data_IF_111841387899
#
_entry.id   IF_111841387899
#
_cell.length_a   1.000
_cell.length_b   1.000
_cell.length_c   1.000
_cell.angle_alpha   90.00
_cell.angle_beta   90.00
_cell.angle_gamma   90.00
#
_symmetry.space_group_name_H-M   'P 1'
#
loop_
_entity.id
_entity.type
_entity.pdbx_description
1 polymer ?
#
# COMPACT_ATOMS: atom_id res chain seq x y z
N UNK A 1 12.53 -27.28 16.14
CA UNK A 1 13.92 -27.13 14.78
C UNK A 1 14.66 -25.76 15.13
N UNK A 2 15.64 -25.53 15.23
CA UNK A 2 16.29 -24.12 16.32
C UNK A 2 15.99 -22.56 15.19
N UNK A 3 14.72 -22.39 15.33
CA UNK A 3 14.64 -20.60 14.60
C UNK A 3 15.76 -20.00 14.33
N UNK A 4 16.66 -19.87 15.04
CA UNK A 4 17.64 -19.00 15.32
C UNK A 4 18.72 -18.95 14.02
N UNK A 5 18.72 -20.44 13.40
CA UNK A 5 19.73 -20.18 12.02
C UNK A 5 19.39 -19.77 10.90
N UNK A 6 18.04 -18.83 10.72
CA UNK A 6 17.11 -18.55 9.55
C UNK A 6 17.55 -16.49 9.51
N UNK A 7 17.78 -16.19 10.73
CA UNK A 7 17.71 -15.11 11.19
C UNK A 7 18.89 -14.06 10.73
N UNK A 8 18.99 -13.08 10.10
CA UNK A 8 20.03 -12.23 9.75
C UNK A 8 20.33 -11.67 11.35
N UNK A 9 22.19 -11.66 11.26
CA UNK A 9 22.56 -10.93 12.82
C UNK A 9 22.42 -9.69 12.61
N UNK A 10 21.80 -9.00 14.03
CA UNK A 10 21.72 -7.67 14.35
C UNK A 10 22.77 -6.76 13.32
N UNK A 11 22.42 -5.49 13.50
CA UNK A 11 23.17 -4.67 12.53
C UNK A 11 23.98 -3.87 14.07
N UNK A 12 25.11 -4.33 14.44
CA UNK A 12 26.11 -3.39 15.59
C UNK A 12 26.37 -2.07 15.40
N UNK A 13 25.29 -0.88 16.28
CA UNK A 13 25.70 0.53 16.23
C UNK A 13 27.53 1.00 16.54
N UNK A 14 28.06 0.18 15.72
CA UNK A 14 29.41 1.10 16.18
C UNK A 14 30.05 1.96 14.95
N UNK A 15 30.33 3.48 15.44
CA UNK A 15 31.02 3.99 14.70
C UNK A 15 30.45 4.34 13.28
N UNK A 16 29.59 5.23 13.83
CA UNK A 16 29.00 6.56 12.53
C UNK A 16 30.00 8.28 13.33
N UNK A 17 30.53 8.69 12.30
CA UNK A 17 31.10 10.11 12.38
C UNK A 17 29.97 11.11 12.64
N UNK A 18 30.37 11.64 13.51
CA UNK A 18 29.13 12.70 13.68
C UNK A 18 29.19 14.02 12.20
N UNK A 19 28.11 14.19 11.80
CA UNK A 19 28.09 15.05 10.83
C UNK A 19 27.87 16.56 10.55
N UNK A 20 28.84 17.43 10.24
CA UNK A 20 28.08 18.88 11.04
C UNK A 20 27.12 19.16 10.20
N UNK A 21 27.11 20.58 10.84
CA UNK A 21 26.00 21.68 11.07
C UNK A 21 25.43 21.56 9.57
N UNK A 22 23.34 21.73 9.63
CA UNK A 22 22.91 22.27 8.51
C UNK A 22 22.64 24.14 9.01
N UNK A 23 23.61 24.26 7.80
CA UNK A 23 23.45 25.75 7.69
C UNK A 23 24.42 26.43 6.04
N UNK A 24 23.29 25.79 4.39
CA UNK A 24 23.58 26.79 3.74
C UNK A 24 22.20 27.52 3.30
N UNK A 25 21.90 28.65 3.11
CA UNK A 25 20.70 28.60 2.13
C UNK A 25 20.84 28.66 0.88
N UNK A 26 20.02 28.11 0.11
CA UNK A 26 19.77 27.91 -1.41
C UNK A 26 19.04 28.77 -1.72
N UNK A 27 19.22 29.65 -3.13
CA UNK A 27 18.67 30.67 -3.82
C UNK A 27 18.42 29.90 -4.59
N UNK A 28 16.89 30.47 -5.10
CA UNK A 28 15.79 30.27 -5.88
C UNK A 28 14.94 31.34 -6.98
N UNK A 29 15.82 30.69 -8.04
CA UNK A 29 15.40 31.59 -9.45
C UNK A 29 15.19 30.48 -10.55
N UNK A 30 14.02 31.04 -10.46
CA UNK A 30 12.84 30.51 -11.54
C UNK A 30 13.02 29.08 -12.60
N UNK A 31 12.49 28.60 -12.68
CA UNK A 31 11.88 27.57 -14.12
C UNK A 31 10.16 27.36 -14.17
N UNK A 32 9.48 28.18 -14.45
CA UNK A 32 7.95 27.94 -14.79
C UNK A 32 8.36 26.52 -16.03
N UNK A 33 7.61 25.78 -15.27
CA UNK A 33 7.24 24.72 -16.68
C UNK A 33 5.77 24.93 -17.64
N UNK A 34 5.98 25.05 -19.22
CA UNK A 34 5.07 25.24 -20.35
C UNK A 34 4.17 23.47 -20.02
N UNK A 35 2.72 24.11 -20.43
CA UNK A 35 2.11 22.90 -20.76
C UNK A 35 1.77 22.76 -21.97
N UNK A 36 1.97 21.90 -22.77
CA UNK A 36 2.10 21.45 -24.19
C UNK A 36 0.51 20.82 -24.27
N UNK A 37 -0.26 22.20 -24.49
CA UNK A 37 -1.60 21.59 -25.40
C UNK A 37 -1.58 21.25 -26.85
N UNK A 38 -1.53 19.79 -27.68
CA UNK A 38 -1.38 20.09 -28.93
C UNK A 38 -2.55 19.88 -29.76
N UNK A 39 -3.14 20.62 -30.99
CA UNK A 39 -4.58 20.95 -31.34
C UNK A 39 -3.89 21.05 -32.75
N UNK A 40 -4.12 20.00 -33.92
CA UNK A 40 -4.13 19.68 -34.86
C UNK A 40 -5.26 20.64 -35.84
N UNK A 41 -4.95 21.57 -36.84
CA UNK A 41 -5.54 22.55 -37.57
C UNK A 41 -5.56 21.55 -38.82
N UNK A 42 -6.63 21.48 -39.45
CA UNK A 42 -6.98 21.48 -40.86
C UNK A 42 -7.07 23.02 -41.95
N UNK A 43 -6.31 23.07 -42.93
CA UNK A 43 -6.51 24.07 -43.56
C UNK A 43 -7.16 23.70 -44.72
N UNK A 44 -8.21 24.74 -45.05
CA UNK A 44 -8.82 24.62 -46.26
C UNK A 44 -10.47 25.32 -46.71
N UNK A 45 -9.82 26.68 -47.06
CA UNK A 45 -11.07 28.01 -47.51
C UNK A 45 -11.97 27.61 -48.23
N UNK A 46 -13.72 28.07 -47.83
CA UNK A 46 -14.76 27.87 -48.66
C UNK A 46 -15.16 29.39 -48.24
N UNK A 47 -15.58 29.62 -49.30
CA UNK A 47 -16.00 31.47 -49.55
C UNK A 47 -17.53 31.42 -50.03
N UNK A 48 -18.01 30.83 -49.18
CA UNK A 48 -19.65 31.42 -48.88
C UNK A 48 -20.47 30.80 -47.35
N UNK A 49 -20.86 32.27 -46.82
CA UNK A 49 -21.87 32.30 -45.48
C UNK A 49 -21.07 33.11 -44.51
N UNK A 50 -20.50 34.41 -44.94
CA UNK A 50 -20.50 35.30 -43.58
C UNK A 50 -22.00 35.72 -42.82
N UNK A 51 -22.96 35.89 -43.61
CA UNK A 51 -24.20 35.87 -42.44
C UNK A 51 -24.73 34.97 -41.59
N UNK A 52 -24.65 33.56 -41.83
CA UNK A 52 -24.54 32.21 -40.95
C UNK A 52 -23.58 32.43 -39.66
N UNK A 53 -22.15 32.17 -40.50
CA UNK A 53 -21.42 32.50 -39.10
C UNK A 53 -21.21 33.30 -38.02
N UNK A 54 -21.99 34.53 -38.32
CA UNK A 54 -21.65 35.67 -36.94
C UNK A 54 -23.08 35.34 -36.51
N UNK A 55 -24.37 34.80 -37.28
CA UNK A 55 -25.50 34.43 -36.28
C UNK A 55 -25.28 33.10 -35.23
N UNK A 56 -24.15 32.32 -35.89
CA UNK A 56 -23.86 31.13 -35.11
C UNK A 56 -22.84 31.58 -34.10
N UNK A 57 -21.75 32.23 -34.42
CA UNK A 57 -20.75 33.16 -33.58
C UNK A 57 -21.54 33.92 -32.13
N UNK A 58 -22.63 34.19 -32.42
CA UNK A 58 -23.93 35.28 -31.78
C UNK A 58 -24.19 34.14 -30.97
N UNK A 59 -25.06 33.45 -31.66
CA UNK A 59 -25.63 32.13 -30.15
C UNK A 59 -24.70 31.50 -29.77
N UNK A 60 -23.32 30.83 -30.11
CA UNK A 60 -22.74 30.20 -29.17
C UNK A 60 -21.99 31.18 -28.32
N UNK A 61 -21.59 32.65 -28.53
CA UNK A 61 -21.62 33.23 -27.88
C UNK A 61 -22.86 33.73 -26.32
N UNK A 62 -23.89 33.80 -27.27
CA UNK A 62 -24.96 34.04 -25.81
C UNK A 62 -25.31 32.76 -25.12
N UNK A 63 -25.03 31.23 -25.89
CA UNK A 63 -25.13 30.35 -24.78
C UNK A 63 -24.07 30.30 -23.88
N UNK A 64 -22.71 30.83 -24.35
CA UNK A 64 -21.30 30.43 -23.48
C UNK A 64 -21.59 31.89 -22.22
N UNK A 65 -22.63 32.91 -22.50
CA UNK A 65 -22.91 34.01 -21.90
C UNK A 65 -24.23 33.35 -20.68
N UNK A 66 -24.78 32.61 -21.08
CA UNK A 66 -25.80 32.12 -20.74
C UNK A 66 -25.34 30.22 -19.62
N UNK A 67 -24.36 29.71 -20.06
CA UNK A 67 -23.33 29.27 -19.38
C UNK A 67 -22.62 29.65 -18.65
N UNK A 68 -22.80 31.17 -18.81
CA UNK A 68 -22.02 31.54 -17.42
C UNK A 68 -22.89 31.93 -16.19
N UNK A 69 -24.05 32.37 -16.58
CA UNK A 69 -25.39 32.87 -15.88
C UNK A 69 -26.17 31.96 -15.23
N UNK A 70 -26.22 30.94 -16.01
CA UNK A 70 -26.67 29.40 -14.81
C UNK A 70 -26.19 29.35 -13.76
N UNK A 71 -26.65 30.24 -12.35
CA UNK A 71 -26.24 29.16 -11.49
C UNK A 71 -25.61 27.84 -11.47
N UNK A 72 -24.38 27.64 -11.69
CA UNK A 72 -24.21 26.28 -10.99
C UNK A 72 -24.92 25.80 -9.65
N UNK A 73 -25.70 24.53 -10.11
CA UNK A 73 -25.97 23.95 -9.48
C UNK A 73 -25.51 23.96 -8.04
N UNK A 74 -25.41 24.78 -7.13
CA UNK A 74 -24.21 24.68 -6.36
C UNK A 74 -24.73 23.21 -5.75
N UNK A 75 -23.40 22.65 -5.99
CA UNK A 75 -23.58 20.76 -5.33
C UNK A 75 -23.89 20.72 -3.82
N UNK A 76 -24.64 20.80 -3.37
CA UNK A 76 -25.35 21.07 -2.06
C UNK A 76 -24.28 20.46 -1.11
N UNK A 77 -23.84 21.64 0.08
CA UNK A 77 -22.69 21.46 0.33
C UNK A 77 -23.67 20.76 1.32
N UNK A 78 -22.86 19.53 1.22
CA UNK A 78 -23.32 18.23 1.93
C UNK A 78 -22.86 18.98 3.02
N UNK A 79 -23.92 19.18 3.71
CA UNK A 79 -23.01 19.36 5.23
C UNK A 79 -22.44 17.84 5.66
N UNK A 80 -21.10 18.53 6.39
CA UNK A 80 -20.49 17.06 6.84
C UNK A 80 -20.92 16.85 7.90
N UNK A 81 -22.47 16.27 7.90
CA UNK A 81 -23.10 15.44 8.71
C UNK A 81 -23.27 14.27 7.60
N UNK A 82 -22.46 13.67 7.43
CA UNK A 82 -22.12 12.41 7.52
C UNK A 82 -21.68 11.99 8.58
N UNK A 83 -22.70 11.54 9.47
CA UNK A 83 -22.15 10.86 10.72
C UNK A 83 -20.84 9.73 10.87
N UNK A 84 -19.90 10.03 11.64
CA UNK A 84 -19.05 9.12 11.14
C UNK A 84 -19.54 7.70 11.99
N UNK A 85 -18.97 7.05 11.38
CA UNK A 85 -19.63 5.65 11.81
C UNK A 85 -19.19 5.66 13.13
N UNK A 86 -20.57 5.15 14.55
CA UNK A 86 -19.78 5.49 15.63
C UNK A 86 -19.10 4.07 16.13
N UNK A 87 -17.85 4.97 16.86
CA UNK A 87 -16.85 3.52 16.99
C UNK A 87 -17.06 3.28 18.18
N UNK A 88 -16.97 1.67 18.12
CA UNK A 88 -17.55 0.58 19.21
C UNK A 88 -15.87 0.59 19.61
N UNK A 89 -16.14 0.47 21.25
CA UNK A 89 -15.51 -0.32 21.70
C UNK A 89 -15.63 -1.88 21.31
N UNK A 90 -14.81 -3.24 21.03
CA UNK A 90 -14.88 -3.99 21.10
C UNK A 90 -14.23 -5.28 22.07
N UNK A 91 -14.31 -5.58 23.44
CA UNK A 91 -13.88 -6.45 24.31
C UNK A 91 -13.77 -7.92 23.98
N UNK A 92 -12.96 -8.38 24.25
CA UNK A 92 -12.70 -9.90 24.15
C UNK A 92 -11.79 -10.34 25.12
N UNK A 93 -11.85 -11.81 25.83
CA UNK A 93 -11.67 -12.21 26.34
C UNK A 93 -10.09 -12.73 26.49
N UNK A 94 -10.27 -13.79 25.32
CA UNK A 94 -9.44 -14.55 25.10
C UNK A 94 -8.53 -14.48 24.10
N UNK A 95 -8.88 -13.52 23.24
CA UNK A 95 -8.30 -13.14 21.51
C UNK A 95 -9.04 -12.20 20.64
N UNK A 96 -8.99 -11.40 19.90
CA UNK A 96 -8.92 -10.89 18.80
C UNK A 96 -8.79 -10.55 17.52
N UNK A 97 -9.22 -10.64 16.62
CA UNK A 97 -9.20 -10.67 15.29
C UNK A 97 -9.79 -9.36 14.61
N UNK A 98 -8.86 -8.36 13.42
CA UNK A 98 -9.42 -6.69 13.47
C UNK A 98 -8.88 -6.70 12.07
N UNK A 99 -10.05 -6.81 10.87
CA UNK A 99 -9.53 -6.77 9.65
C UNK A 99 -10.54 -5.59 8.81
N UNK A 100 -10.38 -5.11 8.18
CA UNK A 100 -11.02 -4.56 6.64
C UNK A 100 -12.81 -4.82 6.75
N UNK A 101 -13.04 -6.51 6.86
CA UNK A 101 -13.79 -6.80 6.39
C UNK A 101 -14.49 -7.41 7.72
N UNK A 102 -15.52 -7.79 7.69
CA UNK A 102 -16.06 -8.70 9.03
C UNK A 102 -16.06 -9.89 9.16
N UNK A 103 -16.71 -10.34 7.54
CA UNK A 103 -16.48 -11.84 7.38
C UNK A 103 -14.90 -12.46 7.77
N UNK A 104 -13.78 -11.83 7.37
CA UNK A 104 -12.33 -12.11 7.50
C UNK A 104 -12.35 -12.30 8.64
N UNK A 105 -12.46 -11.50 9.81
CA UNK A 105 -12.40 -11.35 10.78
C UNK A 105 -13.07 -12.61 11.79
N UNK A 106 -14.67 -12.80 11.57
CA UNK A 106 -15.22 -13.90 11.91
C UNK A 106 -14.15 -15.48 11.49
N UNK A 107 -13.93 -15.20 10.27
CA UNK A 107 -12.73 -16.24 10.07
C UNK A 107 -11.56 -16.95 10.62
N UNK A 108 -11.14 -15.58 10.90
CA UNK A 108 -10.01 -15.74 11.83
C UNK A 108 -10.33 -15.72 13.44
N UNK A 109 -11.35 -15.58 13.85
CA UNK A 109 -11.43 -15.86 15.12
C UNK A 109 -12.59 -17.27 15.36
N UNK A 110 -12.98 -17.87 14.44
CA UNK A 110 -12.88 -19.01 14.18
C UNK A 110 -11.66 -20.15 14.00
N UNK A 111 -10.96 -19.97 13.69
CA UNK A 111 -9.00 -20.34 13.76
C UNK A 111 -8.69 -20.09 14.78
N UNK A 112 -8.80 -18.70 15.74
CA UNK A 112 -8.51 -18.71 16.86
C UNK A 112 -9.62 -19.92 17.86
N UNK A 113 -10.75 -19.96 17.91
CA UNK A 113 -11.40 -20.85 18.17
C UNK A 113 -11.30 -22.18 18.44
N UNK A 114 -10.52 -22.82 17.26
CA UNK A 114 -10.31 -24.13 16.52
C UNK A 114 -8.65 -24.31 17.37
N UNK A 115 -7.90 -23.57 18.24
CA UNK A 115 -6.83 -23.83 18.87
C UNK A 115 -5.32 -23.45 17.97
N UNK A 116 -5.43 -22.51 16.95
CA UNK A 116 -5.01 -22.02 16.18
C UNK A 116 -4.23 -20.69 17.27
N UNK A 117 -3.21 -20.28 16.41
CA UNK A 117 -2.52 -19.07 17.30
C UNK A 117 -3.10 -17.60 16.77
N UNK A 118 -2.00 -16.45 16.45
CA UNK A 118 -2.40 -15.27 15.84
C UNK A 118 -2.15 -15.58 14.26
N UNK A 119 -0.70 -16.31 13.86
CA UNK A 119 -0.33 -16.39 13.06
C UNK A 119 -0.84 -17.51 11.79
N UNK A 120 -1.76 -18.38 12.35
CA UNK A 120 -2.94 -19.22 12.17
C UNK A 120 -4.57 -18.10 11.23
N UNK A 121 -4.55 -17.70 12.56
CA UNK A 121 -5.92 -16.53 12.00
C UNK A 121 -5.55 -15.54 10.94
N UNK A 122 -4.59 -15.01 11.12
CA UNK A 122 -4.12 -13.88 10.22
C UNK A 122 -4.17 -14.50 9.03
N UNK A 123 -3.44 -15.45 8.61
CA UNK A 123 -3.19 -16.30 7.25
C UNK A 123 -4.57 -16.41 6.92
N UNK A 124 -5.54 -17.17 7.58
CA UNK A 124 -7.08 -17.29 7.23
C UNK A 124 -7.63 -15.95 6.66
N UNK A 125 -7.47 -15.12 7.71
CA UNK A 125 -7.98 -13.55 7.59
C UNK A 125 -7.57 -12.74 6.51
N UNK A 126 -6.16 -13.45 5.59
CA UNK A 126 -5.60 -12.42 4.70
C UNK A 126 -6.14 -13.33 3.52
N UNK A 127 -6.11 -14.47 3.70
CA UNK A 127 -6.90 -15.01 2.11
C UNK A 127 -7.78 -14.67 1.97
N UNK A 128 -9.22 -14.59 3.56
CA UNK A 128 -10.34 -14.31 3.01
C UNK A 128 -10.28 -12.73 2.40
N UNK A 129 -9.77 -12.00 2.71
CA UNK A 129 -9.15 -10.42 2.41
C UNK A 129 -9.33 -10.59 0.88
N UNK A 130 -7.96 -11.70 0.54
CA UNK A 130 -7.99 -11.63 -0.75
C UNK A 130 -9.05 -11.83 -1.82
N UNK A 131 -9.79 -12.30 -1.23
CA UNK A 131 -11.18 -13.07 -1.74
C UNK A 131 -12.26 -11.91 -2.07
N UNK A 132 -12.69 -11.38 -1.17
CA UNK A 132 -13.60 -9.76 -0.62
C UNK A 132 -13.07 -8.68 -0.76
N UNK A 133 -11.87 -7.95 -0.90
CA UNK A 133 -11.12 -6.74 -1.27
C UNK A 133 -10.21 -7.22 -1.67
N UNK A 134 -10.62 -7.69 -2.95
CA UNK A 134 -9.83 -8.00 -3.78
C UNK A 134 -9.00 -7.16 -4.52
N UNK A 135 -8.71 -5.59 -4.70
CA UNK A 135 -8.92 -4.45 -4.58
C UNK A 135 -7.71 -4.11 -3.49
N UNK A 136 -7.36 -4.38 -2.79
CA UNK A 136 -6.33 -3.90 -1.16
C UNK A 136 -5.36 -4.88 -1.78
N UNK A 137 -5.54 -6.10 -1.32
CA UNK A 137 -4.69 -7.34 -1.01
C UNK A 137 -5.35 -8.34 -2.08
N UNK A 138 -4.23 -9.77 -1.86
CA UNK A 138 -3.86 -10.72 -2.28
C UNK A 138 -3.20 -11.55 -2.87
N UNK A 139 -2.80 -12.76 -3.49
CA UNK A 139 -1.46 -13.83 -4.18
C UNK A 139 -0.88 -13.26 -4.62
N UNK A 140 -1.45 -12.04 -5.77
CA UNK A 140 -0.75 -11.76 -6.46
C UNK A 140 0.02 -10.47 -6.16
N UNK A 141 0.19 -9.97 -5.06
CA UNK A 141 0.79 -8.70 -4.31
C UNK A 141 2.04 -9.11 -3.38
N UNK A 142 2.35 -8.26 -2.33
CA UNK A 142 3.28 -8.87 -1.13
C UNK A 142 2.79 -8.21 -0.06
N UNK A 143 3.71 -8.31 0.62
CA UNK A 143 3.24 -7.39 2.59
C UNK A 143 4.16 -7.86 3.46
N UNK A 144 4.08 -7.34 4.45
CA UNK A 144 4.81 -7.36 5.68
C UNK A 144 3.87 -7.78 7.00
N UNK A 145 4.66 -8.97 7.29
CA UNK A 145 4.30 -9.62 9.00
C UNK A 145 4.75 -9.37 10.02
N UNK A 146 4.84 -8.56 11.10
CA UNK A 146 5.02 -8.18 12.34
C UNK A 146 4.64 -9.52 13.16
N UNK A 147 5.42 -10.17 14.03
CA UNK A 147 5.07 -11.26 15.10
C UNK A 147 5.71 -11.01 16.08
N UNK A 148 5.19 -10.81 17.55
CA UNK A 148 5.58 -10.65 18.32
C UNK A 148 5.70 -12.65 19.11
N UNK A 149 6.35 -12.96 19.69
CA UNK A 149 6.63 -13.80 20.24
C UNK A 149 6.66 -13.67 21.50
N UNK A 150 5.62 -14.45 22.67
CA UNK A 150 5.22 -14.00 24.14
C UNK A 150 7.21 -14.96 24.70
N UNK A 151 7.61 -14.34 25.80
CA UNK A 151 8.39 -14.83 26.17
C UNK A 151 8.56 -16.18 27.07
N UNK A 152 9.30 -16.84 26.88
CA UNK A 152 9.75 -18.20 27.35
C UNK A 152 9.95 -18.27 28.46
N UNK A 153 9.66 -17.91 29.57
CA UNK A 153 10.18 -17.82 30.59
C UNK A 153 9.28 -16.93 31.43
N UNK A 154 8.81 -16.76 32.27
CA UNK A 154 8.23 -15.48 33.35
C UNK A 154 9.58 -14.77 33.60
N UNK A 155 8.92 -13.43 33.77
CA UNK A 155 9.96 -12.00 34.00
C UNK A 155 10.72 -11.76 32.07
N UNK A 156 10.22 -12.75 31.34
CA UNK A 156 11.88 -12.99 30.01
C UNK A 156 10.40 -11.61 29.19
N UNK A 157 11.73 -10.95 28.20
CA UNK A 157 10.93 -10.21 27.06
C UNK A 157 10.37 -10.65 25.72
N UNK A 158 9.64 -10.25 25.35
CA UNK A 158 8.85 -10.77 23.89
C UNK A 158 10.37 -10.16 22.89
N UNK A 159 10.08 -11.54 21.80
CA UNK A 159 10.86 -11.44 20.85
C UNK A 159 10.12 -10.56 19.36
N UNK A 160 10.48 -10.07 18.76
CA UNK A 160 9.93 -9.53 17.65
C UNK A 160 10.32 -9.67 16.30
N UNK A 161 9.93 -10.37 15.26
CA UNK A 161 10.30 -10.43 13.57
C UNK A 161 9.72 -9.78 13.21
N UNK A 162 9.86 -9.42 11.71
CA UNK A 162 9.37 -8.73 10.64
C UNK A 162 9.52 -10.08 9.85
N UNK A 163 8.59 -10.85 8.59
CA UNK A 163 8.87 -11.21 7.57
C UNK A 163 8.33 -10.44 7.32
N UNK A 164 9.08 -9.64 5.76
CA UNK A 164 9.11 -9.29 4.44
C UNK A 164 9.28 -10.46 3.26
N UNK A 165 7.63 -10.01 3.02
CA UNK A 165 7.16 -10.62 1.38
C UNK A 165 6.68 -9.69 0.70
N UNK A 166 7.48 -8.68 0.51
CA UNK A 166 6.75 -7.10 -0.60
C UNK A 166 7.35 -8.04 -1.72
N UNK A 167 6.51 -7.52 -2.67
CA UNK A 167 7.36 -7.92 -4.22
C UNK A 167 8.81 -7.58 -4.74
N UNK A 168 9.21 -7.79 -5.69
CA UNK A 168 10.66 -7.59 -6.13
C UNK A 168 10.55 -7.33 -7.51
N UNK A 169 11.19 -6.42 -7.85
CA UNK A 169 11.03 -6.17 -9.42
C UNK A 169 11.59 -7.27 -10.43
N UNK A 170 11.14 -7.85 -11.43
CA UNK A 170 11.30 -8.65 -12.32
C UNK A 170 12.76 -8.60 -12.52
N UNK A 171 13.64 -9.36 -13.17
CA UNK A 171 14.94 -8.68 -14.26
C UNK A 171 14.86 -8.07 -15.00
N UNK A 172 13.67 -7.73 -15.83
CA UNK A 172 13.57 -7.52 -17.10
C UNK A 172 13.00 -5.93 -16.66
N UNK A 173 12.18 -5.72 -15.43
CA UNK A 173 12.05 -4.51 -14.86
C UNK A 173 10.56 -3.75 -15.39
N UNK A 174 9.31 -4.13 -14.68
CA UNK A 174 8.34 -3.45 -15.33
C UNK A 174 7.11 -3.33 -13.68
N UNK A 175 5.89 -3.12 -14.29
CA UNK A 175 4.73 -2.57 -13.54
C UNK A 175 4.56 -3.93 -12.81
N UNK A 176 4.57 -4.67 -12.91
CA UNK A 176 4.33 -6.17 -12.15
C UNK A 176 5.37 -6.61 -11.25
N UNK A 177 5.78 -6.58 -10.23
CA UNK A 177 6.62 -7.55 -9.38
C UNK A 177 6.60 -9.03 -8.95
N UNK A 178 7.32 -9.49 -8.41
CA UNK A 178 7.21 -11.13 -8.18
C UNK A 178 6.36 -11.05 -7.15
N UNK A 179 5.40 -11.80 -6.91
CA UNK A 179 4.40 -11.35 -5.87
C UNK A 179 5.38 -12.36 -4.48
N UNK A 180 5.04 -11.45 -3.41
CA UNK A 180 5.51 -12.06 -2.02
C UNK A 180 4.46 -12.79 -1.28
N UNK A 181 3.39 -12.88 -1.56
CA UNK A 181 2.08 -13.02 -0.20
C UNK A 181 2.13 -14.58 0.25
N UNK A 182 1.55 -15.44 -0.86
CA UNK A 182 2.15 -16.66 -0.91
C UNK A 182 3.22 -17.17 -0.06
N UNK A 183 4.08 -17.13 -0.37
CA UNK A 183 5.47 -17.42 0.33
C UNK A 183 5.77 -16.82 2.05
N UNK A 184 5.43 -15.78 1.60
CA UNK A 184 5.25 -14.58 3.02
C UNK A 184 4.36 -15.51 4.10
N UNK A 185 2.95 -15.91 3.57
CA UNK A 185 2.05 -16.47 4.72
C UNK A 185 2.82 -18.40 4.76
N UNK A 186 3.43 -18.77 3.85
CA UNK A 186 4.02 -19.77 4.12
C UNK A 186 5.30 -19.91 5.24
N UNK A 187 6.45 -18.45 5.01
CA UNK A 187 7.03 -18.81 5.69
C UNK A 187 6.78 -18.15 7.49
N UNK A 188 5.77 -17.70 7.55
CA UNK A 188 4.86 -17.27 8.94
C UNK A 188 4.66 -18.98 9.18
N UNK A 189 3.47 -19.63 8.59
CA UNK A 189 2.70 -21.07 8.82
C UNK A 189 3.83 -21.69 9.05
N UNK A 190 5.27 -21.91 8.35
CA UNK A 190 6.46 -22.53 9.08
C UNK A 190 7.26 -22.19 9.88
N UNK A 191 6.91 -20.78 10.52
CA UNK A 191 8.00 -20.54 11.66
C UNK A 191 7.34 -21.03 13.14
N UNK A 192 5.76 -20.61 13.05
CA UNK A 192 5.20 -20.23 13.95
C UNK A 192 3.40 -20.80 14.00
N UNK A 193 3.30 -21.20 12.63
CA UNK A 193 1.71 -21.94 12.34
C UNK A 193 1.55 -23.49 13.28
N UNK A 194 0.54 -23.41 13.87
CA UNK A 194 -0.19 -24.13 14.55
C UNK A 194 -1.07 -25.76 13.84
N UNK A 195 -2.00 -25.09 13.15
CA UNK A 195 -3.13 -25.79 12.47
C UNK A 195 -2.48 -25.82 11.15
N UNK A 196 -3.15 -27.02 10.28
CA UNK A 196 -3.01 -27.34 9.24
C UNK A 196 -2.89 -26.62 8.13
N UNK A 197 -2.02 -25.93 7.21
CA UNK A 197 -1.81 -25.13 5.76
C UNK A 197 -3.34 -25.22 5.21
N UNK A 198 -4.08 -26.26 4.76
CA UNK A 198 -5.30 -26.57 4.12
C UNK A 198 -6.20 -26.23 5.09
N UNK A 199 -6.47 -26.06 6.40
CA UNK A 199 -7.78 -25.91 7.16
C UNK A 199 -7.47 -24.05 7.04
N UNK A 200 -6.60 -23.68 6.91
CA UNK A 200 -6.56 -22.10 6.85
C UNK A 200 -6.74 -21.03 5.60
N UNK A 201 -6.35 -22.20 4.58
CA UNK A 201 -6.75 -21.73 3.11
C UNK A 201 -8.61 -21.99 2.34
N UNK A 202 -9.10 -23.45 3.37
CA UNK A 202 -10.09 -23.67 2.96
C UNK A 202 -11.55 -22.54 3.03
N UNK A 203 -12.02 -22.16 4.02
CA UNK A 203 -12.67 -20.65 3.83
C UNK A 203 -12.67 -20.02 2.81
N UNK A 204 -11.71 -19.62 2.41
CA UNK A 204 -11.38 -18.66 1.50
C UNK A 204 -11.82 -19.50 0.02
N UNK A 205 -11.60 -21.13 -0.21
CA UNK A 205 -11.70 -21.68 -1.27
C UNK A 205 -13.28 -21.27 -1.40
N UNK A 206 -13.69 -21.79 -0.35
CA UNK A 206 -15.66 -21.81 -0.41
C UNK A 206 -15.99 -20.50 -0.43
N UNK A 207 -15.62 -19.85 0.25
CA UNK A 207 -15.98 -18.14 -0.06
C UNK A 207 -16.18 -17.61 -1.53
N UNK A 208 -15.23 -17.96 -2.13
CA UNK A 208 -14.23 -17.77 -3.41
C UNK A 208 -15.43 -18.42 -4.43
N UNK A 209 -16.24 -19.85 -4.36
CA UNK A 209 -17.32 -19.82 -4.88
C UNK A 209 -18.03 -19.28 -5.26
N UNK A 210 -18.69 -18.04 -4.36
CA UNK A 210 -19.49 -17.44 -4.09
C UNK A 210 -20.15 -16.41 -2.72
N UNK A 211 -20.17 -15.45 -3.19
CA UNK A 211 -20.78 -14.83 -1.84
C UNK A 211 -21.54 -13.05 -2.14
N UNK A 212 -22.63 -12.80 -1.44
CA UNK A 212 -22.92 -11.89 -1.81
C UNK A 212 -22.23 -10.15 -1.45
N UNK A 213 -21.89 -9.43 -2.26
CA UNK A 213 -20.64 -7.94 -2.48
C UNK A 213 -21.46 -7.42 -1.67
N UNK A 214 -20.60 -6.59 -0.50
CA UNK A 214 -20.91 -6.01 0.48
C UNK A 214 -20.95 -4.35 -0.24
N UNK A 215 -21.25 -3.24 0.98
CA UNK A 215 -21.23 -2.14 0.33
C UNK A 215 -19.76 -1.34 -0.02
N UNK A 216 -18.81 -1.99 0.62
CA UNK A 216 -17.47 -1.38 0.05
C UNK A 216 -16.72 -1.69 -1.27
N UNK A 217 -17.09 -3.20 -1.77
CA UNK A 217 -16.76 -3.88 -2.78
C UNK A 217 -17.81 -3.36 -3.81
N UNK A 218 -18.92 -2.98 -3.36
CA UNK A 218 -19.90 -2.36 -4.30
C UNK A 218 -19.25 -1.18 -4.68
N UNK A 219 -19.04 -0.07 -3.57
CA UNK A 219 -18.29 1.50 -3.61
C UNK A 219 -17.22 1.46 -4.86
N UNK A 220 -16.42 0.38 -4.44
CA UNK A 220 -14.45 0.13 -5.22
C UNK A 220 -15.36 -0.48 -6.54
N UNK A 221 -16.15 -1.32 -7.06
CA UNK A 221 -16.68 -1.83 -8.12
C UNK A 221 -16.85 -0.90 -9.18
N UNK A 222 -17.75 0.35 -8.60
CA UNK A 222 -18.31 1.79 -9.28
C UNK A 222 -17.09 2.27 -9.48
N UNK A 223 -16.03 2.54 -8.72
CA UNK A 223 -14.73 3.60 -8.51
C UNK A 223 -13.58 3.48 -9.93
N UNK A 224 -13.83 1.84 -9.91
CA UNK A 224 -12.77 1.21 -10.59
C UNK A 224 -13.51 0.61 -12.01
N UNK A 225 -14.54 0.86 -12.55
CA UNK A 225 -15.40 0.53 -13.17
C UNK A 225 -14.97 0.88 -14.93
N UNK A 226 -14.01 1.81 -14.84
CA UNK A 226 -13.64 2.53 -16.14
C UNK A 226 -12.24 1.42 -16.57
N UNK A 227 -11.24 1.04 -15.67
CA UNK A 227 -10.22 0.18 -15.76
C UNK A 227 -10.77 -1.10 -15.94
N UNK A 228 -12.15 -1.78 -15.67
CA UNK A 228 -12.76 -3.55 -15.45
C UNK A 228 -13.52 -3.51 -16.53
N UNK A 229 -14.38 -2.62 -17.55
CA UNK A 229 -14.87 -2.85 -18.38
C UNK A 229 -14.49 -3.35 -19.62
N UNK A 230 -13.26 -2.85 -19.95
CA UNK A 230 -12.42 -3.14 -21.08
C UNK A 230 -11.55 -4.66 -21.06
N UNK A 231 -11.70 -4.96 -20.17
CA UNK A 231 -11.18 -6.80 -19.99
C UNK A 231 -11.87 -7.69 -20.07
N UNK A 232 -11.56 -8.51 -20.73
CA UNK A 232 -12.53 -9.41 -20.46
C UNK A 232 -12.68 -10.28 -19.23
N UNK A 233 -11.56 -10.57 -19.32
CA UNK A 233 -11.80 -11.63 -17.95
C UNK A 233 -12.27 -11.06 -16.91
N UNK A 234 -12.11 -9.79 -16.43
CA UNK A 234 -12.73 -8.91 -15.75
C UNK A 234 -14.29 -8.75 -15.53
N UNK A 235 -14.55 -8.30 -16.76
CA UNK A 235 -15.92 -8.58 -17.09
C UNK A 235 -16.80 -9.82 -16.71
N UNK A 236 -16.13 -10.68 -17.13
CA UNK A 236 -16.35 -12.16 -16.29
C UNK A 236 -16.60 -12.45 -15.09
N UNK A 237 -16.09 -11.51 -14.47
CA UNK A 237 -16.63 -11.90 -12.77
C UNK A 237 -17.18 -10.46 -12.22
N UNK A 238 -17.23 -9.44 -12.63
CA UNK A 238 -17.40 -7.96 -11.74
C UNK A 238 -19.00 -7.84 -12.66
N UNK A 239 -18.93 -8.00 -13.59
CA UNK A 239 -20.73 -7.99 -15.12
C UNK A 239 -21.12 -9.29 -15.97
N UNK A 240 -21.23 -10.13 -14.64
CA UNK A 240 -21.45 -11.68 -15.56
C UNK A 240 -23.10 -11.39 -16.58
N UNK A 241 -23.81 -10.48 -16.00
CA UNK A 241 -24.90 -10.20 -16.77
C UNK A 241 -25.22 -8.67 -17.84
N UNK A 242 -23.93 -8.59 -17.75
CA UNK A 242 -23.31 -7.03 -19.02
C UNK A 242 -23.73 -5.75 -18.04
N UNK A 243 -24.07 -6.03 -16.88
CA UNK A 243 -24.49 -4.84 -15.72
C UNK A 243 -23.37 -5.16 -14.81
N UNK A 244 -23.01 -4.20 -13.90
CA UNK A 244 -21.70 -3.99 -12.72
C UNK A 244 -22.59 -4.49 -11.87
N UNK A 245 -21.72 -5.50 -11.04
CA UNK A 245 -22.53 -5.96 -9.34
C UNK A 245 -22.79 -5.06 -9.00
N UNK A 246 -23.99 -5.02 -8.28
CA UNK A 246 -24.25 -3.76 -7.17
C UNK A 246 -24.20 -4.68 -5.81
N UNK A 247 -24.61 -3.92 -4.59
CA UNK A 247 -24.71 -4.93 -3.20
C UNK A 247 -25.62 -5.85 -3.31
N UNK A 248 -25.07 -6.51 -2.14
CA UNK A 248 -26.49 -7.72 -2.23
C UNK A 248 -26.34 -8.99 -3.00
N UNK A 249 -25.70 -8.93 -4.35
CA UNK A 249 -25.83 -9.68 -5.68
C UNK A 249 -24.50 -10.55 -5.14
N UNK A 250 -24.70 -11.17 -5.77
CA UNK A 250 -23.40 -12.62 -5.58
C UNK A 250 -22.47 -12.87 -6.50
N UNK A 251 -21.42 -12.47 -6.26
CA UNK A 251 -20.01 -12.70 -6.97
C UNK A 251 -19.74 -13.86 -6.52
N UNK A 252 -18.65 -14.14 -7.90
CA UNK A 252 -18.10 -15.63 -8.24
C UNK A 252 -16.99 -15.34 -8.35
N UNK A 253 -15.83 -16.18 -8.14
CA UNK A 253 -14.39 -16.24 -8.57
C UNK A 253 -14.02 -17.64 -8.86
N UNK A 254 -14.17 -18.35 -9.11
CA UNK A 254 -14.38 -19.87 -9.29
C UNK A 254 -12.92 -20.35 -10.03
N UNK A 255 -12.61 -19.23 -10.88
CA UNK A 255 -10.98 -19.64 -11.46
C UNK A 255 -9.81 -19.54 -9.85
N UNK A 256 -10.54 -18.54 -8.90
CA UNK A 256 -9.78 -18.21 -8.05
C UNK A 256 -9.70 -19.14 -6.91
N UNK A 257 -10.78 -19.45 -6.87
CA UNK A 257 -10.88 -20.59 -5.49
C UNK A 257 -10.73 -21.64 -5.93
N UNK A 258 -10.00 -22.01 -7.33
CA UNK A 258 -9.37 -23.57 -8.01
C UNK A 258 -8.19 -23.21 -7.62
N UNK A 259 -7.68 -21.89 -7.34
CA UNK A 259 -6.18 -21.86 -7.44
C UNK A 259 -6.00 -21.84 -6.27
N UNK A 260 -6.72 -21.04 -4.91
CA UNK A 260 -6.59 -21.67 -3.98
C UNK A 260 -6.44 -23.01 -3.46
N UNK A 261 -7.19 -23.76 -3.97
CA UNK A 261 -7.59 -25.51 -3.90
C UNK A 261 -6.56 -26.09 -3.72
N UNK A 262 -5.73 -25.79 -5.35
CA UNK A 262 -4.10 -26.17 -5.88
C UNK A 262 -3.23 -25.63 -4.21
N UNK A 263 -3.37 -24.08 -4.21
CA UNK A 263 -2.31 -24.48 -3.20
C UNK A 263 -2.63 -24.72 -1.65
N UNK A 264 -3.59 -25.27 -1.59
CA UNK A 264 -4.07 -25.44 0.06
C UNK A 264 -3.40 -26.76 -0.85
N UNK A 265 -3.84 -28.14 -1.57
CA UNK A 265 -3.74 -29.68 -1.84
C UNK A 265 -2.24 -29.76 -1.61
N UNK A 266 -1.08 -29.09 -2.96
CA UNK A 266 -0.39 -29.21 -3.15
C UNK A 266 0.84 -28.28 -2.54
N UNK A 267 0.15 -27.36 -2.10
CA UNK A 267 1.40 -26.53 -1.37
C UNK A 267 1.95 -25.42 -2.15
N UNK A 268 2.19 -24.22 -1.23
CA UNK A 268 2.17 -23.00 -1.59
C UNK A 268 3.30 -22.70 -2.57
N UNK A 269 4.14 -23.83 -2.79
CA UNK A 269 5.56 -23.67 -4.07
C UNK A 269 5.05 -24.02 -5.15
N UNK A 270 3.81 -24.09 -5.52
CA UNK A 270 2.75 -24.70 -6.68
C UNK A 270 2.64 -23.23 -7.53
N UNK A 271 2.27 -22.00 -6.37
CA UNK A 271 1.97 -20.97 -7.22
C UNK A 271 3.47 -20.19 -7.96
N UNK A 272 4.53 -20.56 -7.17
CA UNK A 272 5.71 -20.07 -7.97
C UNK A 272 6.70 -21.03 -9.07
N UNK A 273 5.67 -21.93 -9.79
CA UNK A 273 6.03 -22.85 -10.80
C UNK A 273 4.98 -22.60 -12.16
N UNK A 274 4.50 -22.20 -11.81
CA UNK A 274 3.23 -21.55 -13.05
C UNK A 274 4.13 -20.91 -13.87
N UNK A 275 3.58 -21.25 -15.31
CA UNK A 275 4.30 -20.44 -16.48
C UNK A 275 3.64 -18.77 -16.12
N UNK A 276 5.51 -18.03 -16.68
CA UNK A 276 4.61 -16.81 -16.52
C UNK A 276 4.31 -16.36 -18.27
N UNK A 277 2.99 -15.44 -18.05
CA UNK A 277 2.04 -15.74 -19.43
C UNK A 277 1.86 -13.75 -19.57
N UNK A 278 2.64 -13.17 -20.69
CA UNK A 278 2.90 -11.84 -21.26
C UNK A 278 3.25 -11.19 -19.77
N UNK A 279 3.69 -10.18 -20.24
CA UNK A 279 4.86 -9.49 -19.47
C UNK A 279 6.04 -9.19 -19.71
N UNK A 280 7.13 -9.58 -18.52
CA UNK A 280 8.46 -9.27 -18.74
C UNK A 280 8.94 -10.50 -17.47
N UNK A 281 7.92 -11.08 -16.26
CA UNK A 281 8.07 -11.93 -15.22
C UNK A 281 8.87 -13.16 -16.03
N UNK A 282 9.89 -13.43 -15.96
CA UNK A 282 10.05 -14.67 -16.46
C UNK A 282 10.13 -16.17 -15.24
N UNK A 283 9.82 -17.54 -15.08
CA UNK A 283 9.68 -18.16 -14.47
C UNK A 283 11.04 -18.29 -13.37
N UNK A 284 11.80 -17.88 -13.68
CA UNK A 284 13.23 -17.57 -12.93
C UNK A 284 13.12 -16.80 -11.50
N UNK A 285 12.02 -15.71 -12.27
CA UNK A 285 12.15 -14.69 -11.08
C UNK A 285 10.95 -15.24 -10.19
N UNK A 286 10.00 -16.10 -10.48
CA UNK A 286 9.46 -16.65 -9.53
C UNK A 286 9.97 -17.77 -8.81
N UNK A 287 10.78 -18.63 -9.15
CA UNK A 287 11.00 -20.10 -8.49
C UNK A 287 12.35 -19.43 -7.90
N UNK A 288 12.96 -17.75 -7.86
CA UNK A 288 13.75 -17.57 -7.30
C UNK A 288 13.68 -16.78 -6.29
N UNK A 289 11.85 -16.56 -6.02
CA UNK A 289 11.46 -15.30 -5.12
C UNK A 289 11.85 -15.82 -3.57
N UNK A 290 11.96 -14.80 -2.66
CA UNK A 290 13.04 -15.07 -1.40
C UNK A 290 11.86 -14.12 -0.20
N UNK A 291 11.51 -14.51 0.81
CA UNK A 291 11.37 -13.84 1.76
C UNK A 291 12.69 -13.57 3.01
N UNK A 292 12.70 -12.82 3.56
CA UNK A 292 13.38 -11.83 4.54
C UNK A 292 13.12 -12.46 5.69
N UNK A 293 13.46 -12.79 6.68
CA UNK A 293 12.79 -12.71 8.47
C UNK A 293 14.31 -12.79 9.59
N UNK A 294 13.81 -10.89 9.74
CA UNK A 294 14.56 -9.78 10.86
C UNK A 294 13.99 -9.81 12.06
N UNK A 295 15.00 -9.26 13.16
CA UNK A 295 14.41 -8.63 14.48
C UNK A 295 13.72 -6.98 13.58
N UNK A 296 12.29 -7.05 14.51
CA UNK A 296 11.73 -5.73 13.94
C UNK A 296 12.48 -4.54 14.68
N UNK A 297 12.28 -3.61 13.83
CA UNK A 297 13.08 -2.31 14.26
C UNK A 297 12.03 -1.47 15.34
N UNK A 298 12.79 -1.39 16.86
CA UNK A 298 11.93 -1.01 17.74
C UNK A 298 12.17 0.28 18.33
N UNK A 299 10.96 0.95 19.11
CA UNK A 299 11.62 1.95 19.34
C UNK A 299 10.59 1.98 21.06
N UNK A 300 10.82 2.99 22.14
CA UNK A 300 9.90 3.64 23.02
C UNK A 300 9.76 4.56 23.01
N UNK A 301 8.04 4.63 23.45
CA UNK A 301 7.52 6.03 23.33
C UNK A 301 6.49 5.55 25.02
N UNK A 302 6.28 6.58 25.33
CA UNK A 302 5.81 7.03 27.21
C UNK A 302 4.09 7.70 26.92
N UNK A 303 3.17 6.70 27.17
CA UNK A 303 2.27 7.26 26.68
C UNK A 303 1.83 8.17 27.73
N UNK A 304 2.45 8.83 28.75
CA UNK A 304 2.45 9.94 29.53
C UNK A 304 2.57 11.47 28.67
N UNK A 305 3.01 11.26 28.17
CA UNK A 305 3.69 12.18 27.35
C UNK A 305 2.26 12.84 26.17
N UNK A 306 1.36 12.35 25.88
CA UNK A 306 0.14 12.49 25.34
C UNK A 306 -0.79 13.05 26.57
N UNK A 307 -0.98 12.72 27.65
CA UNK A 307 -1.97 12.84 28.86
C UNK A 307 -1.95 14.39 29.30
N UNK A 308 -1.48 14.98 29.21
CA UNK A 308 -1.01 16.85 29.68
C UNK A 308 -1.85 17.66 28.77
N UNK A 309 -2.05 17.53 27.19
CA UNK A 309 -2.60 18.61 26.77
C UNK A 309 -3.38 18.48 25.86
N UNK A 310 -4.03 16.96 25.30
CA UNK A 310 -4.80 16.95 24.38
C UNK A 310 -5.21 17.37 22.89
N UNK A 311 -5.84 17.33 22.32
CA UNK A 311 -6.05 17.62 20.54
C UNK A 311 -6.13 19.36 20.63
N UNK A 312 -5.07 19.90 20.97
CA UNK A 312 -5.63 21.22 20.52
C UNK A 312 -4.67 22.38 19.41
N UNK A 313 -5.23 23.14 18.74
CA UNK A 313 -4.94 23.58 17.57
C UNK A 313 -3.39 23.70 17.67
N UNK A 314 -2.27 24.05 18.65
CA UNK A 314 -0.61 23.63 18.53
C UNK A 314 -0.13 22.57 18.29
N UNK A 315 -0.52 21.32 19.06
CA UNK A 315 -0.51 20.23 19.19
C UNK A 315 -0.65 19.49 17.87
N UNK A 316 -1.73 19.90 17.06
CA UNK A 316 -2.20 19.92 15.78
C UNK A 316 -1.36 20.26 14.62
N UNK A 317 -0.28 21.36 14.93
CA UNK A 317 0.46 22.04 14.33
C UNK A 317 1.68 21.47 14.47
N UNK A 318 2.10 21.64 15.36
CA UNK A 318 3.47 20.87 15.63
C UNK A 318 3.61 19.24 15.34
N UNK A 319 2.63 18.60 15.62
CA UNK A 319 2.54 17.29 14.97
C UNK A 319 2.49 17.02 13.62
N UNK A 320 1.84 17.89 12.66
CA UNK A 320 1.44 18.14 11.27
C UNK A 320 3.43 18.92 10.83
N UNK A 321 4.23 19.41 11.06
CA UNK A 321 5.22 19.73 11.23
C UNK A 321 6.28 18.56 11.71
N UNK A 322 5.87 18.06 12.67
CA UNK A 322 6.61 16.80 12.75
C UNK A 322 6.76 15.74 11.36
N UNK A 323 5.20 15.23 11.09
CA UNK A 323 5.07 14.76 9.77
C UNK A 323 5.54 15.45 8.70
N UNK A 324 5.86 16.76 8.50
CA UNK A 324 6.60 17.04 7.27
C UNK A 324 8.66 16.40 7.24
N UNK A 325 8.62 16.94 8.65
CA UNK A 325 10.28 16.40 8.64
C UNK A 325 10.27 14.97 8.58
N UNK A 326 9.36 13.89 8.87
CA UNK A 326 9.65 12.81 8.52
C UNK A 326 9.08 12.19 6.83
N UNK A 327 8.23 12.93 6.01
CA UNK A 327 8.02 12.66 5.02
C UNK A 327 9.72 13.23 4.29
N UNK A 328 10.19 14.01 4.63
CA UNK A 328 11.52 14.48 4.39
C UNK A 328 12.47 13.38 4.26
N UNK A 329 12.66 12.97 5.21
CA UNK A 329 12.97 11.91 5.83
C UNK A 329 13.02 11.21 5.20
N UNK A 330 11.79 10.60 4.45
CA UNK A 330 11.68 9.20 3.60
C UNK A 330 11.81 9.32 2.27
N UNK A 331 11.87 10.74 2.02
CA UNK A 331 12.86 10.35 0.24
C UNK A 331 14.04 9.93 0.83
N UNK A 332 14.59 9.43 1.79
CA UNK A 332 16.04 9.07 1.60
C UNK A 332 16.24 7.61 2.48
N UNK A 333 15.13 7.14 2.00
CA UNK A 333 15.01 5.90 2.26
C UNK A 333 14.47 4.75 0.83
N UNK A 334 15.53 3.67 0.69
CA UNK A 334 15.18 2.97 -0.04
C UNK A 334 15.41 1.06 0.10
N UNK A 335 15.71 0.14 -0.99
CA UNK A 335 16.35 -1.51 -0.30
C UNK A 335 17.27 -1.20 0.49
N UNK A 336 17.32 -1.29 1.41
CA UNK A 336 18.73 -1.59 2.30
C UNK A 336 19.88 -2.97 1.19
N UNK A 337 19.63 -3.49 0.15
CA UNK A 337 20.41 -4.31 -0.18
C UNK A 337 20.71 -3.68 -1.70
N UNK A 338 20.41 -2.54 -1.72
CA UNK A 338 20.88 -1.76 -2.96
C UNK A 338 21.23 -0.44 -3.12
N UNK A 339 20.99 -0.12 -1.62
CA UNK A 339 21.54 1.76 -1.28
C UNK A 339 22.28 1.73 -0.20
N UNK A 340 23.49 1.54 -0.08
CA UNK A 340 24.83 1.32 1.03
C UNK A 340 24.76 2.41 1.80
N UNK A 341 24.31 3.44 1.26
CA UNK A 341 24.22 4.63 2.12
C UNK A 341 23.10 4.54 2.95
N UNK A 342 22.29 3.75 3.14
CA UNK A 342 20.96 4.34 3.73
C UNK A 342 21.01 3.57 4.96
N UNK A 343 21.71 1.79 5.51
CA UNK A 343 21.74 1.53 6.40
C UNK A 343 21.79 2.37 7.84
N UNK A 344 22.56 2.85 7.73
CA UNK A 344 22.86 3.96 9.00
C UNK A 344 21.52 4.73 8.82
N UNK A 345 21.55 5.39 8.07
CA UNK A 345 20.38 6.71 7.88
C UNK A 345 18.76 6.45 8.34
N UNK A 346 18.21 4.89 7.93
CA UNK A 346 17.24 3.84 8.93
C UNK A 346 17.43 3.99 10.35
N UNK A 347 18.50 3.25 10.46
CA UNK A 347 18.62 3.35 12.11
C UNK A 347 18.74 4.84 12.86
N UNK A 348 19.37 6.26 12.27
CA UNK A 348 19.21 6.87 12.91
C UNK A 348 18.04 7.71 12.87
N UNK A 349 17.15 7.67 12.09
CA UNK A 349 15.70 8.11 11.81
C UNK A 349 14.85 7.82 12.83
N UNK A 350 15.01 6.32 13.22
CA UNK A 350 14.30 6.15 14.23
C UNK A 350 14.87 6.28 15.77
N UNK A 351 16.07 6.79 15.92
CA UNK A 351 16.61 7.64 17.56
C UNK A 351 15.83 8.42 18.14
N UNK A 352 15.97 8.94 19.27
CA UNK A 352 15.36 9.96 19.96
C UNK A 352 16.44 11.21 19.52
N UNK A 353 17.32 11.01 19.55
CA UNK A 353 18.70 12.24 19.19
C UNK A 353 18.19 12.72 18.01
N UNK A 354 17.92 11.90 17.04
CA UNK A 354 17.40 12.28 15.52
C UNK A 354 16.17 13.69 16.06
N UNK A 355 15.23 12.61 16.80
CA UNK A 355 13.63 13.08 17.51
C UNK A 355 13.94 14.54 18.13
N UNK A 356 14.92 14.81 18.57
CA UNK A 356 15.18 15.83 19.65
C UNK A 356 15.83 16.77 18.84
N UNK A 357 16.60 16.49 17.53
CA UNK A 357 17.13 17.55 16.58
C UNK A 357 16.11 17.99 15.93
N UNK A 358 14.90 17.36 15.23
CA UNK A 358 13.71 17.69 14.24
C UNK A 358 12.93 18.66 15.38
N UNK A 359 12.48 18.18 16.36
CA UNK A 359 11.99 19.07 17.70
C UNK A 359 12.39 20.37 17.41
N UNK A 360 13.67 21.03 18.18
CA UNK A 360 14.17 21.91 17.79
C UNK A 360 14.00 23.10 16.94
N UNK A 361 13.75 22.08 14.99
CA UNK A 361 12.84 23.20 14.21
C UNK A 361 11.34 23.08 14.05
N UNK A 362 10.75 22.88 15.31
CA UNK A 362 9.55 23.39 14.80
C UNK A 362 9.19 24.61 15.49
N UNK A 363 8.22 25.05 14.54
CA UNK A 363 7.80 26.88 14.96
C UNK A 363 6.30 26.85 15.36
N UNK A 364 6.27 27.15 16.72
CA UNK A 364 5.22 27.21 16.83
C UNK A 364 3.84 27.83 15.94
N UNK A 365 4.12 29.42 15.69
CA UNK A 365 3.22 30.14 14.72
C UNK A 365 3.19 30.07 13.24
N UNK A 366 3.92 29.49 12.08
CA UNK A 366 3.82 28.99 11.23
C UNK A 366 4.72 27.88 10.76
N UNK A 367 4.31 27.09 9.67
CA UNK A 367 4.50 26.52 8.70
C UNK A 367 5.78 26.86 7.44
N UNK A 368 6.47 26.38 7.11
CA UNK A 368 7.65 26.56 6.25
C UNK A 368 7.54 25.47 4.69
N UNK A 369 8.36 26.42 3.67
CA UNK A 369 8.39 25.85 2.16
C UNK A 369 8.87 24.21 2.35
N UNK A 370 8.44 23.55 1.37
CA UNK A 370 9.67 22.05 1.35
C UNK A 370 10.47 21.87 1.27
N UNK A 371 11.37 23.26 1.14
CA UNK A 371 12.92 23.35 1.33
C UNK A 371 13.77 23.08 2.37
N UNK A 372 12.41 24.07 3.58
CA UNK A 372 13.07 23.89 4.88
C UNK A 372 13.18 22.70 5.72
N UNK A 373 12.58 21.41 5.47
CA UNK A 373 12.23 20.96 5.79
C UNK A 373 13.33 19.51 5.51
N UNK A 374 14.13 20.03 3.96
CA UNK A 374 15.26 18.98 3.70
C UNK A 374 15.25 17.63 2.95
N UNK A 375 14.18 17.48 2.26
CA UNK A 375 14.27 16.32 1.24
C UNK A 375 14.97 16.09 0.34
N UNK A 376 15.34 14.93 0.48
CA UNK A 376 16.40 15.06 -1.16
C UNK A 376 15.28 14.92 -2.13
N UNK A 377 15.60 15.36 -3.30
CA UNK A 377 14.35 15.44 -4.19
C UNK A 377 15.57 14.42 -5.36
N UNK A 378 16.68 14.27 -5.51
CA UNK A 378 17.33 13.53 -6.40
C UNK A 378 18.19 12.40 -5.72
N UNK A 379 17.48 11.35 -6.68
CA UNK A 379 18.06 10.03 -7.21
C UNK A 379 19.15 9.71 -8.32
N UNK A 380 20.19 9.94 -7.96
CA UNK A 380 21.66 9.96 -8.46
C UNK A 380 21.19 8.01 -9.61
N UNK A 381 20.71 8.48 -10.34
CA UNK A 381 20.79 7.04 -11.34
C UNK A 381 21.87 7.12 -12.06
N UNK A 382 23.26 6.84 -11.87
CA UNK A 382 24.51 6.48 -12.26
C UNK A 382 24.24 4.95 -13.18
N UNK A 383 23.42 4.99 -14.29
CA UNK A 383 23.73 4.42 -15.34
C UNK A 383 24.94 4.04 -15.91
N UNK A 384 25.73 3.43 -15.19
CA UNK A 384 26.82 2.56 -15.91
C UNK A 384 25.99 1.82 -17.00
N UNK A 385 26.24 2.77 -17.98
CA UNK A 385 26.54 2.17 -19.50
C UNK A 385 27.38 1.88 -19.86
N UNK A 386 27.06 0.60 -19.68
CA UNK A 386 28.85 -0.40 -20.35
C UNK A 386 28.44 -0.17 -22.30
N UNK A 387 29.79 0.80 -22.46
CA UNK A 387 29.38 0.71 -23.45
C UNK A 387 30.29 -0.92 -24.14
N UNK A 388 29.40 -0.99 -25.59
CA UNK A 388 29.99 -1.93 -26.17
C UNK A 388 30.94 -1.83 -26.80
N UNK A 389 32.13 -2.76 -26.17
CA UNK A 389 33.20 -2.76 -26.66
C UNK A 389 33.36 -3.30 -28.76
N UNK A 390 33.83 -2.30 -29.05
CA UNK A 390 33.54 -1.88 -30.47
C UNK A 390 34.77 -3.35 -30.94
N UNK A 391 33.95 -3.90 -31.57
CA UNK A 391 35.00 -5.29 -32.60
C UNK A 391 34.69 -4.52 -34.18
#
# INVERSE_FOLDING_TARGET
MDYRKRVSPLPTVEDAPPVDSFKQPFDSTEAELPLYLYTKEPKGRCRWQRGAFVALLAICLAMLLLQRYQPHPHLPTQSCTQTRNPAYLIEAEHGAVASENKRCSDIGVTVLKEGGNAVDAAISAVFCVGVVNMFSSGIGGGGFMTVCIPPSSEGGSSEVYTIDFRETAPTLANTVGVPGEVRGLQEAHECWGKLLWTRLVQPSIDLAAGWAVDKELARCLQMFARLMLPKEDWRAIFVPEGLMLLEGETIRRTNYSRTLATIASEGPNVFYKVQATGGIMTNGDLENYTVKVDHTLQGTYQRSDFIGEGRTGLNIHRFIEALKFGFAARTKIGDLAYVTNETARVAEISTKTYADAVALNLTDDRTHTPEYYNPDLWVWVSFACARPSSS
#
